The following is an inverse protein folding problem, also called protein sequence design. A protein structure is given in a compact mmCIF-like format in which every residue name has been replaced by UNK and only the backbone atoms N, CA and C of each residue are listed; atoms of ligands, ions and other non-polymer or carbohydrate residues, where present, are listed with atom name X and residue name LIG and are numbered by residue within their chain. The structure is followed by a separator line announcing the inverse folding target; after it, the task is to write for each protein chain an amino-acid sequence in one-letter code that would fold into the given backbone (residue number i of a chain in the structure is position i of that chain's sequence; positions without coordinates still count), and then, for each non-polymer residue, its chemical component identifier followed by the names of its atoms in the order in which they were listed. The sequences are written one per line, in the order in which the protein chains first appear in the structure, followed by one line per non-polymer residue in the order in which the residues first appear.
data_IF_077080465684
#
_entry.id   IF_077080465684
#
_cell.length_a   1.000
_cell.length_b   1.000
_cell.length_c   1.000
_cell.angle_alpha   90.00
_cell.angle_beta   90.00
_cell.angle_gamma   90.00
#
_symmetry.space_group_name_H-M   'P 1'
#
loop_
_entity.id
_entity.type
_entity.pdbx_description
1 polymer ?
#
# COMPACT_ATOMS: atom_id res chain seq x y z
N UNK A 1 14.26 -17.04 29.57
CA UNK A 1 13.23 -16.82 30.25
C UNK A 1 13.53 -14.54 29.67
N UNK A 2 12.66 -14.50 28.81
CA UNK A 2 11.14 -13.97 28.48
C UNK A 2 10.96 -13.38 26.95
N UNK A 3 11.46 -14.44 26.06
CA UNK A 3 11.08 -14.08 24.42
C UNK A 3 10.18 -15.13 23.90
N UNK A 4 9.62 -15.53 24.45
CA UNK A 4 8.53 -16.77 23.87
C UNK A 4 7.37 -17.83 24.22
N UNK A 5 6.59 -16.00 25.01
CA UNK A 5 5.20 -16.77 25.10
C UNK A 5 4.91 -15.53 24.28
N UNK A 6 4.25 -15.13 23.29
CA UNK A 6 3.43 -14.47 21.90
C UNK A 6 3.16 -15.32 21.05
N UNK A 7 3.08 -16.35 20.90
CA UNK A 7 3.60 -17.23 19.57
C UNK A 7 1.62 -18.32 19.65
N UNK A 8 1.30 -18.29 20.49
CA UNK A 8 0.62 -19.49 20.84
C UNK A 8 -0.82 -18.87 20.99
N UNK A 9 -1.43 -17.70 21.83
CA UNK A 9 -2.74 -17.01 22.02
C UNK A 9 -2.97 -15.34 21.42
N UNK A 10 -2.99 -15.52 20.74
CA UNK A 10 -3.94 -13.99 19.94
C UNK A 10 -4.11 -13.99 18.85
N UNK A 11 -5.23 -14.28 17.33
CA UNK A 11 -5.39 -13.60 16.40
C UNK A 11 -4.92 -12.46 16.97
N UNK A 12 -4.09 -11.55 16.90
CA UNK A 12 -4.20 -10.10 16.93
C UNK A 12 -5.06 -9.43 15.70
N UNK A 13 -6.02 -8.35 16.58
CA UNK A 13 -7.51 -8.05 15.43
C UNK A 13 -6.80 -7.72 14.43
N UNK A 14 -5.76 -6.92 14.30
CA UNK A 14 -4.69 -6.96 12.57
C UNK A 14 -4.36 -7.96 11.91
N UNK A 15 -4.64 -9.23 12.32
CA UNK A 15 -4.31 -10.41 11.47
C UNK A 15 -5.11 -10.60 11.13
N UNK A 16 -6.83 -10.56 11.66
CA UNK A 16 -8.10 -10.69 11.26
C UNK A 16 -8.24 -9.64 9.85
N UNK A 17 -7.76 -8.56 9.99
CA UNK A 17 -8.47 -7.40 9.38
C UNK A 17 -7.17 -7.54 8.17
N UNK A 18 -6.14 -7.80 8.28
CA UNK A 18 -5.23 -8.28 6.97
C UNK A 18 -6.35 -9.82 6.32
N UNK A 19 -6.26 -10.54 6.76
CA UNK A 19 -7.08 -12.13 6.30
C UNK A 19 -8.27 -11.61 5.84
N UNK A 20 -9.29 -10.77 6.10
CA UNK A 20 -10.20 -10.39 5.92
C UNK A 20 -10.13 -9.68 4.34
N UNK A 21 -9.07 -8.45 4.28
CA UNK A 21 -8.42 -7.65 3.31
C UNK A 21 -7.95 -8.52 2.11
N UNK A 22 -7.20 -9.63 2.60
CA UNK A 22 -6.44 -10.55 1.43
C UNK A 22 -7.48 -11.63 0.75
N UNK A 23 -8.84 -11.70 1.45
CA UNK A 23 -9.74 -12.33 0.86
C UNK A 23 -10.40 -11.34 0.12
N UNK A 24 -10.67 -9.78 0.49
CA UNK A 24 -11.28 -9.39 -0.55
C UNK A 24 -12.87 -8.95 0.00
N UNK A 25 -12.74 -9.43 1.36
CA UNK A 25 -14.09 -9.34 2.13
C UNK A 25 -14.43 -7.81 2.30
N UNK A 26 -15.21 -7.29 1.73
CA UNK A 26 -15.42 -5.82 1.93
C UNK A 26 -15.97 -5.63 3.57
N UNK A 27 -17.59 -6.68 3.33
CA UNK A 27 -18.92 -6.52 4.71
C UNK A 27 -17.59 -6.43 5.86
N UNK A 28 -16.73 -7.23 5.54
CA UNK A 28 -15.86 -8.38 6.89
C UNK A 28 -15.14 -7.46 7.37
N UNK A 29 -14.01 -6.62 5.90
CA UNK A 29 -13.20 -5.24 6.80
C UNK A 29 -14.64 -4.15 7.42
N UNK A 30 -15.41 -3.62 7.13
CA UNK A 30 -15.75 -2.41 7.33
C UNK A 30 -16.35 -2.77 8.67
N UNK A 31 -16.74 -4.15 8.83
CA UNK A 31 -17.23 -4.15 10.41
C UNK A 31 -16.55 -4.74 11.34
N UNK A 32 -14.84 -5.10 10.78
CA UNK A 32 -14.05 -4.93 11.45
C UNK A 32 -12.88 -3.43 12.06
N UNK A 33 -13.13 -2.41 11.09
CA UNK A 33 -13.24 -1.11 11.55
C UNK A 33 -13.65 -0.57 12.39
N UNK A 34 -15.45 -0.76 11.84
CA UNK A 34 -16.16 -0.04 13.31
C UNK A 34 -15.63 -0.73 14.57
N UNK A 35 -15.54 -2.03 14.50
CA UNK A 35 -15.13 -2.74 16.18
C UNK A 35 -13.88 -1.95 16.18
N UNK A 36 -13.17 -1.13 16.11
CA UNK A 36 -11.87 -0.42 16.40
C UNK A 36 -10.35 -1.25 16.24
N UNK A 37 -10.62 -2.04 14.69
CA UNK A 37 -9.70 -2.43 14.77
C UNK A 37 -8.56 -1.59 14.29
N UNK A 38 -7.18 -2.07 14.24
CA UNK A 38 -6.31 -1.16 13.56
C UNK A 38 -5.94 -1.07 11.92
N UNK A 39 -6.32 -0.14 11.30
CA UNK A 39 -6.41 -0.10 9.92
C UNK A 39 -4.60 -0.68 9.30
N UNK A 40 -4.05 0.22 10.51
CA UNK A 40 -2.35 0.07 10.02
C UNK A 40 -1.72 -1.49 10.31
N UNK A 41 -2.47 -2.24 11.23
CA UNK A 41 -2.03 -3.21 12.35
C UNK A 41 -1.44 -3.97 11.34
N UNK A 42 0.09 -4.70 11.38
CA UNK A 42 0.76 -5.48 10.72
C UNK A 42 -0.27 -7.02 11.21
N UNK A 43 -0.01 -7.50 9.97
CA UNK A 43 0.27 -9.21 9.88
C UNK A 43 1.12 -9.84 11.01
N UNK A 44 1.38 -11.44 10.80
CA UNK A 44 2.89 -12.22 11.25
C UNK A 44 3.79 -11.85 9.77
N UNK A 45 3.34 -11.59 9.14
CA UNK A 45 4.37 -11.52 7.54
C UNK A 45 5.00 -9.69 7.71
N UNK A 46 4.40 -8.83 8.83
CA UNK A 46 4.38 -7.22 8.78
C UNK A 46 4.77 -6.87 7.71
N UNK A 47 3.18 -6.98 7.08
CA UNK A 47 2.22 -6.52 6.35
C UNK A 47 1.04 -5.55 6.30
N UNK A 48 0.73 -4.22 6.46
CA UNK A 48 -0.56 -3.39 6.40
C UNK A 48 -1.61 -4.15 5.78
N UNK A 49 -3.02 -4.06 6.61
CA UNK A 49 -3.77 -4.75 5.54
C UNK A 49 -4.35 -3.70 4.05
N UNK A 50 -3.98 -2.49 3.79
CA UNK A 50 -3.12 -2.02 2.76
C UNK A 50 -2.78 -2.80 1.44
N UNK A 51 -1.60 -3.27 2.08
CA UNK A 51 -0.10 -4.01 1.46
C UNK A 51 -1.51 -5.29 1.23
N UNK A 52 -1.90 -6.03 1.46
CA UNK A 52 -2.62 -7.44 1.03
C UNK A 52 -4.02 -6.95 0.27
N UNK A 53 -4.68 -6.33 0.36
CA UNK A 53 -5.77 -5.84 -0.02
C UNK A 53 -5.52 -5.02 -1.70
N UNK A 54 -4.55 -5.00 -1.99
CA UNK A 54 -3.85 -4.48 -3.28
C UNK A 54 -3.73 -5.43 -4.34
N UNK A 55 -3.77 -7.25 -3.98
CA UNK A 55 -3.53 -7.89 -5.10
C UNK A 55 -5.05 -8.68 -5.57
N UNK A 56 -6.09 -7.47 -5.18
CA UNK A 56 -7.40 -8.18 -6.18
C UNK A 56 -8.14 -6.96 -6.29
N UNK A 57 -8.07 -5.91 -5.09
CA UNK A 57 -10.25 -4.76 -4.89
C UNK A 57 -9.31 -3.72 -4.83
N UNK A 58 -9.12 -2.59 -5.71
CA UNK A 58 -9.25 -1.10 -5.63
C UNK A 58 -10.06 -0.52 -4.76
N UNK A 59 -11.66 -1.01 -4.81
CA UNK A 59 -12.83 -1.02 -3.67
C UNK A 59 -12.35 -1.20 -2.37
N UNK A 60 -11.38 -1.88 -2.25
CA UNK A 60 -11.40 -2.17 -0.61
C UNK A 60 -10.00 -1.28 -0.24
N UNK A 61 -8.73 -0.99 -1.43
CA UNK A 61 -7.87 -0.05 -1.06
C UNK A 61 -8.82 1.35 -0.89
N UNK A 62 -9.55 1.38 -1.46
CA UNK A 62 -10.12 3.11 -1.12
C UNK A 62 -11.38 2.99 0.21
N UNK A 63 -11.98 1.93 0.59
CA UNK A 63 -12.48 1.80 2.17
C UNK A 63 -11.16 2.05 3.16
N UNK A 64 -10.02 1.31 2.64
CA UNK A 64 -9.02 1.23 3.83
C UNK A 64 -8.40 2.83 4.46
N UNK A 65 -8.02 3.40 2.75
CA UNK A 65 -7.41 4.73 2.70
C UNK A 65 -8.60 5.70 3.69
N UNK A 66 -9.61 5.71 3.48
CA UNK A 66 -10.59 6.32 3.34
C UNK A 66 -10.98 6.01 5.33
N UNK A 67 -10.23 5.16 5.96
CA UNK A 67 -10.82 4.27 7.03
C UNK A 67 -8.99 4.85 7.72
N UNK A 68 -8.39 5.26 6.98
CA UNK A 68 -7.13 6.05 7.21
C UNK A 68 -5.65 5.60 7.64
N UNK A 69 -5.88 3.87 6.61
CA UNK A 69 -4.59 3.58 6.13
C UNK A 69 -3.74 4.55 5.60
N UNK A 70 -2.20 3.90 6.27
CA UNK A 70 -0.74 4.57 5.73
C UNK A 70 -0.88 4.59 4.13
N UNK A 71 -0.79 4.91 3.49
CA UNK A 71 -0.13 5.00 1.84
C UNK A 71 1.30 4.97 1.56
N UNK A 72 1.88 5.45 2.42
CA UNK A 72 3.44 4.99 2.25
C UNK A 72 3.95 4.27 3.17
N UNK A 73 2.82 3.02 4.14
CA UNK A 73 3.24 1.81 4.65
C UNK A 73 4.39 1.32 3.60
N UNK A 74 5.35 1.08 4.65
CA UNK A 74 6.84 0.23 4.41
C UNK A 74 6.83 -1.14 4.73
N UNK A 75 6.77 -2.21 3.80
CA UNK A 75 7.49 -3.27 3.61
C UNK A 75 9.07 -3.35 4.81
N UNK A 76 9.44 -4.30 5.86
CA UNK A 76 10.42 -3.89 6.53
C UNK A 76 11.82 -4.78 5.75
N UNK A 77 11.36 -5.50 4.99
CA UNK A 77 12.22 -6.55 4.72
C UNK A 77 12.74 -5.98 2.76
N UNK A 78 12.06 -5.33 2.20
CA UNK A 78 12.65 -4.82 0.97
C UNK A 78 12.30 -3.02 1.02
N UNK A 79 11.95 -2.86 2.23
CA UNK A 79 11.29 -0.99 1.81
C UNK A 79 10.51 -0.66 1.32
N UNK A 80 9.96 -1.58 0.45
CA UNK A 80 8.62 -1.19 -0.40
C UNK A 80 7.48 -0.46 -0.45
N UNK A 81 7.25 0.19 -0.61
CA UNK A 81 5.80 1.03 -0.80
C UNK A 81 4.90 0.61 -1.11
N UNK A 82 3.34 0.77 -1.00
CA UNK A 82 2.10 0.22 -1.19
C UNK A 82 2.46 0.64 -2.85
N UNK A 83 2.93 2.12 -2.81
CA UNK A 83 2.70 2.31 -4.73
C UNK A 83 3.80 1.41 -5.24
N UNK A 84 5.16 1.04 -4.78
CA UNK A 84 6.07 -0.08 -5.41
C UNK A 84 5.32 -1.34 -5.56
N UNK A 85 5.19 -1.80 -4.86
CA UNK A 85 3.67 -3.23 -5.11
C UNK A 85 3.01 -3.00 -6.33
N UNK A 86 1.98 -1.93 -5.56
CA UNK A 86 1.29 -1.11 -7.09
C UNK A 86 1.78 -1.35 -8.02
N UNK A 87 2.81 -0.54 -8.55
CA UNK A 87 3.31 -0.14 -9.77
C UNK A 87 3.98 -1.23 -10.90
N UNK A 88 4.97 -2.37 -9.88
CA UNK A 88 5.27 -3.87 -10.14
C UNK A 88 4.18 -4.40 -10.84
N UNK A 89 2.63 -4.83 -10.27
CA UNK A 89 1.70 -5.48 -10.78
C UNK A 89 1.02 -4.99 -11.84
N UNK A 90 0.99 -3.53 -11.98
CA UNK A 90 0.69 -2.70 -13.03
C UNK A 90 -0.42 -2.54 -12.75
N UNK A 91 -1.00 -2.22 -11.61
CA UNK A 91 -2.51 -1.59 -11.12
C UNK A 91 -3.11 -0.18 -11.28
N UNK A 92 -2.90 0.15 -12.07
CA UNK A 92 -3.39 1.35 -12.74
C UNK A 92 -3.94 2.10 -12.12
N UNK A 93 -5.26 1.69 -12.14
CA UNK A 93 -6.45 2.79 -10.78
C UNK A 93 -6.16 2.15 -9.17
N UNK A 94 -5.28 1.03 -8.51
CA UNK A 94 -5.03 1.80 -7.20
C UNK A 94 -3.94 2.56 -7.36
N UNK A 95 -2.81 2.85 -8.35
CA UNK A 95 -1.44 3.36 -8.22
C UNK A 95 -2.29 5.20 -8.37
N UNK A 96 -3.31 4.89 -9.10
CA UNK A 96 -4.15 6.12 -9.04
C UNK A 96 -4.81 7.06 -7.31
N UNK A 97 -5.73 5.77 -7.00
CA UNK A 97 -6.16 5.82 -5.34
C UNK A 97 -5.16 6.11 -4.72
N UNK A 98 -4.30 5.93 -4.63
CA UNK A 98 -3.12 5.92 -3.76
C UNK A 98 -2.58 7.54 -3.80
N UNK A 99 -2.00 7.62 -5.28
CA UNK A 99 -1.55 9.21 -5.22
C UNK A 99 -2.87 10.30 -4.82
N UNK A 100 -4.26 10.01 -4.99
CA UNK A 100 -5.13 10.94 -4.52
C UNK A 100 -5.18 10.81 -2.97
N UNK A 101 -4.50 9.97 -2.51
CA UNK A 101 -4.69 9.91 -0.85
C UNK A 101 -3.56 10.31 -0.37
N UNK A 102 -2.42 10.96 -1.01
CA UNK A 102 -0.94 11.38 -0.66
C UNK A 102 -0.23 10.31 -0.51
N UNK A 103 0.22 9.14 -1.25
CA UNK A 103 1.06 8.07 -1.47
C UNK A 103 2.10 8.90 -2.32
N UNK A 104 3.61 8.71 -1.51
CA UNK A 104 4.64 9.34 -2.15
C UNK A 104 5.75 8.46 -2.97
N UNK A 105 5.27 8.70 -4.30
CA UNK A 105 6.12 7.82 -5.32
C UNK A 105 7.74 8.42 -5.62
N UNK A 106 8.09 9.32 -4.85
CA UNK A 106 9.23 9.63 -5.19
C UNK A 106 10.15 8.77 -3.88
N UNK A 107 9.77 7.58 -3.05
CA UNK A 107 10.15 7.07 -2.23
C UNK A 107 11.37 5.86 -3.01
N UNK A 108 12.44 5.52 -2.62
CA UNK A 108 13.63 4.43 -2.79
C UNK A 108 12.67 3.68 -2.46
N UNK A 109 13.09 1.98 -2.68
CA UNK A 109 13.07 0.49 -1.79
C UNK A 109 14.31 0.64 -1.66
N UNK A 110 15.03 -0.85 -0.75
CA UNK A 110 16.15 -1.25 -0.73
C UNK A 110 17.19 -1.22 -1.72
N UNK A 111 16.64 -1.28 -3.12
CA UNK A 111 17.86 -1.21 -4.10
C UNK A 111 17.88 -0.04 -4.86
N UNK A 112 17.31 1.35 -4.35
CA UNK A 112 17.16 2.06 -4.85
C UNK A 112 16.03 2.84 -5.84
N UNK A 113 15.31 1.45 -6.60
CA UNK A 113 14.20 1.31 -7.62
C UNK A 113 12.61 2.59 -6.72
N UNK A 114 12.35 3.57 -7.45
CA UNK A 114 11.38 4.28 -7.16
C UNK A 114 10.52 3.00 -7.97
N UNK A 115 9.05 3.48 -7.44
CA UNK A 115 7.62 2.93 -8.03
C UNK A 115 7.42 2.77 -9.12
N UNK A 116 7.65 3.91 -10.37
CA UNK A 116 8.25 3.85 -11.81
C UNK A 116 9.10 3.22 -12.24
N UNK A 117 10.25 3.09 -11.74
CA UNK A 117 11.37 1.77 -12.42
C UNK A 117 10.52 0.42 -12.43
N UNK A 118 10.36 0.19 -11.04
CA UNK A 118 9.65 -1.20 -11.65
C UNK A 118 8.19 -1.53 -11.93
N UNK A 119 7.64 -0.12 -12.58
CA UNK A 119 6.59 -0.49 -13.68
C UNK A 119 7.19 -0.18 -15.16
N UNK A 120 8.12 0.35 -15.00
CA UNK A 120 8.78 0.18 -16.69
C UNK A 120 9.39 -1.11 -16.78
N UNK A 121 9.65 -1.61 -16.03
CA UNK A 121 10.54 -2.73 -15.69
C UNK A 121 9.68 -4.15 -15.82
N UNK A 122 8.16 -3.92 -15.52
CA UNK A 122 7.17 -4.77 -15.67
C UNK A 122 6.68 -4.53 -16.85
N UNK A 123 7.03 -3.85 -18.10
CA UNK A 123 6.34 -2.72 -18.61
C UNK A 123 4.78 -2.11 -18.65
N UNK A 124 5.09 -1.69 -17.59
CA UNK A 124 3.43 -1.16 -17.24
C UNK A 124 3.24 0.67 -17.73
N UNK A 125 3.43 0.68 -19.21
CA UNK A 125 3.27 2.19 -19.03
C UNK A 125 2.36 3.15 -18.59
N UNK A 126 0.83 2.39 -18.52
CA UNK A 126 0.09 3.12 -17.86
C UNK A 126 0.32 3.71 -16.59
N UNK A 127 0.88 2.42 -15.87
CA UNK A 127 1.00 3.11 -14.59
C UNK A 127 2.37 4.28 -14.90
N UNK A 128 3.68 4.17 -15.27
CA UNK A 128 4.36 5.03 -15.41
C UNK A 128 3.97 6.58 -15.97
N UNK A 129 2.75 6.88 -17.01
CA UNK A 129 2.68 8.02 -16.94
C UNK A 129 1.09 8.53 -16.39
N UNK A 130 0.70 7.79 -15.55
CA UNK A 130 0.25 8.57 -14.12
C UNK A 130 0.92 9.09 -12.94
N UNK A 131 1.75 8.29 -12.45
CA UNK A 131 3.09 8.31 -11.87
C UNK A 131 3.49 10.05 -11.87
N UNK A 132 3.28 10.59 -11.05
CA UNK A 132 3.86 11.70 -11.27
C UNK A 132 5.62 11.77 -11.23
N UNK A 133 6.00 11.98 -12.18
CA UNK A 133 7.62 11.76 -12.50
C UNK A 133 8.22 13.66 -11.77
N UNK A 134 9.13 13.80 -10.94
CA UNK A 134 9.83 14.78 -10.09
C UNK A 134 10.58 15.31 -11.52
N UNK A 135 11.22 14.77 -12.58
CA UNK A 135 11.39 14.88 -13.60
C UNK A 135 10.61 16.10 -14.42
N UNK A 136 9.11 15.43 -14.33
CA UNK A 136 8.28 16.70 -15.34
C UNK A 136 7.67 17.68 -14.47
N UNK A 137 7.59 17.51 -13.03
CA UNK A 137 7.31 18.44 -12.29
C UNK A 137 8.54 19.90 -11.93
N UNK A 138 9.17 19.64 -11.70
CA UNK A 138 10.79 20.45 -11.69
C UNK A 138 10.48 21.29 -12.66
N UNK A 139 10.21 20.75 -13.96
CA UNK A 139 10.26 21.82 -15.31
C UNK A 139 8.96 22.61 -15.24
N UNK A 140 7.67 21.89 -14.87
CA UNK A 140 6.71 22.65 -15.40
C UNK A 140 6.70 23.65 -13.69
N UNK A 141 6.99 23.73 -13.23
CA UNK A 141 6.92 24.84 -11.62
C UNK A 141 7.75 25.74 -12.19
N UNK A 142 9.13 26.00 -12.69
CA UNK A 142 9.48 27.08 -13.96
C UNK A 142 9.41 28.04 -15.26
N UNK A 143 8.10 27.11 -15.81
CA UNK A 143 7.08 27.84 -17.08
C UNK A 143 6.26 28.38 -16.21
N UNK A 144 5.88 29.01 -15.52
CA UNK A 144 4.51 29.72 -15.15
C UNK A 144 5.25 31.57 -15.51
N UNK A 145 4.68 31.80 -16.86
CA UNK A 145 4.92 33.56 -17.05
C UNK A 145 4.42 34.69 -15.88
#
# INVERSE_FOLDING_TARGET
ETLFLCSTRMACRSDLLCNASACGKLEEVLNLLQAGADVNGLNAFRRTPLQVAMLGNTNLVEVLLEAGADPNARDPTLNLTVTHDAAREGFVETVRVLINHGAEVNLADETGNLPLHLAAKGGHLEVVRITPCHFVLSKLKKEKP
#
